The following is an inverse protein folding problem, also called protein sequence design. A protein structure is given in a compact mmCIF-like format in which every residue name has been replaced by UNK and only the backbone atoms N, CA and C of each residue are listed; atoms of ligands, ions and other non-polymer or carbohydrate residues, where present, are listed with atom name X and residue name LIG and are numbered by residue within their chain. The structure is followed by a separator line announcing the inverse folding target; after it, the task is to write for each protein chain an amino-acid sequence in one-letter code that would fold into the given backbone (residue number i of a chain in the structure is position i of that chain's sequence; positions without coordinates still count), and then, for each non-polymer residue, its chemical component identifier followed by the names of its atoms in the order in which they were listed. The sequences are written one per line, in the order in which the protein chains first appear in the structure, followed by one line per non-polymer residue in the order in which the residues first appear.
data_IF_471891483427
#
_entry.id   IF_471891483427
#
_cell.length_a   1.000
_cell.length_b   1.000
_cell.length_c   1.000
_cell.angle_alpha   90.00
_cell.angle_beta   90.00
_cell.angle_gamma   90.00
#
_symmetry.space_group_name_H-M   'P 1'
#
loop_
_entity.id
_entity.type
_entity.pdbx_description
1 polymer ?
#
# COMPACT_ATOMS: atom_id res chain seq x y z
N UNK A 1 -6.28 0.96 -8.28
CA UNK A 1 -7.81 1.24 -8.74
C UNK A 1 -7.53 2.78 -8.67
N UNK A 2 -8.59 3.35 -9.80
CA UNK A 2 -8.62 4.58 -10.23
C UNK A 2 -10.00 5.25 -10.09
N UNK A 3 -11.14 4.41 -9.26
CA UNK A 3 -11.94 4.91 -8.47
C UNK A 3 -12.56 4.57 -6.80
N UNK A 4 -13.44 5.15 -6.38
CA UNK A 4 -13.76 4.37 -5.27
C UNK A 4 -14.04 3.40 -5.45
N UNK A 5 -15.20 3.12 -5.98
CA UNK A 5 -15.95 1.49 -6.42
C UNK A 5 -15.12 0.07 -6.30
N UNK A 6 -13.89 0.92 -7.20
CA UNK A 6 -13.11 -0.52 -7.66
C UNK A 6 -12.04 -0.80 -6.33
N UNK A 7 -12.18 0.39 -5.18
CA UNK A 7 -11.20 -0.28 -3.85
C UNK A 7 -12.29 -0.73 -3.08
N UNK A 8 -13.32 -0.64 -3.26
CA UNK A 8 -14.28 -1.25 -2.29
C UNK A 8 -14.86 -2.48 -2.96
N UNK A 9 -14.92 -2.96 -3.92
CA UNK A 9 -14.68 -4.12 -4.75
C UNK A 9 -13.17 -5.14 -4.52
N UNK A 10 -12.27 -4.34 -4.60
CA UNK A 10 -10.97 -5.29 -4.02
C UNK A 10 -11.10 -5.88 -3.12
N UNK A 11 -11.31 -4.40 -1.56
CA UNK A 11 -11.49 -4.88 -0.40
C UNK A 11 -12.08 -5.64 0.36
N UNK A 12 -13.32 -6.30 -0.74
CA UNK A 12 -14.40 -7.05 -0.34
C UNK A 12 -13.97 -8.62 -1.23
N UNK A 13 -13.20 -8.77 -2.19
CA UNK A 13 -12.58 -10.07 -2.63
C UNK A 13 -10.94 -10.23 -1.64
N UNK A 14 -10.38 -9.21 -1.36
CA UNK A 14 -9.62 -9.34 -0.24
C UNK A 14 -9.74 -10.29 1.54
N UNK A 15 -11.10 -9.32 1.68
CA UNK A 15 -11.51 -9.15 3.23
C UNK A 15 -10.64 -8.54 3.82
N UNK A 16 -11.37 -7.88 5.00
CA UNK A 16 -10.48 -7.35 6.24
C UNK A 16 -9.53 -7.96 6.81
N UNK A 17 -8.77 -7.39 7.74
CA UNK A 17 -8.29 -5.52 7.01
C UNK A 17 -7.20 -5.49 5.76
N UNK A 18 -7.80 -4.39 5.37
CA UNK A 18 -6.55 -4.25 4.10
C UNK A 18 -6.22 -2.88 4.49
N UNK A 19 -4.79 -3.01 3.84
CA UNK A 19 -3.80 -2.02 3.46
C UNK A 19 -4.00 -1.03 2.57
N UNK A 20 -4.43 0.19 2.54
CA UNK A 20 -4.61 0.97 1.31
C UNK A 20 -3.29 1.89 1.41
N UNK A 21 -2.69 2.03 0.29
CA UNK A 21 -1.81 2.58 -0.45
C UNK A 21 -1.38 3.48 -1.40
N UNK A 22 -1.95 5.09 -1.46
CA UNK A 22 -1.86 6.16 -2.57
C UNK A 22 -0.42 6.09 -3.10
N UNK A 23 -0.49 5.86 -4.16
CA UNK A 23 0.62 5.94 -5.46
C UNK A 23 1.50 7.43 -5.01
N UNK A 24 2.86 7.09 -5.56
CA UNK A 24 3.76 8.14 -5.76
C UNK A 24 4.04 9.55 -4.39
N UNK A 25 3.68 8.59 -2.93
CA UNK A 25 3.82 8.98 -1.81
C UNK A 25 5.31 8.19 -1.34
N UNK A 26 6.63 9.05 -0.60
CA UNK A 26 7.44 8.12 -0.17
C UNK A 26 7.49 8.32 1.68
N UNK A 27 7.37 7.47 2.40
CA UNK A 27 8.21 7.11 3.85
C UNK A 27 6.15 6.76 4.40
N UNK A 28 5.62 6.13 3.84
CA UNK A 28 4.35 5.18 4.42
C UNK A 28 3.44 6.58 4.38
N UNK A 29 3.46 7.77 4.00
CA UNK A 29 2.51 9.03 4.15
C UNK A 29 1.19 8.86 3.83
N UNK A 30 0.08 8.81 4.76
CA UNK A 30 -1.22 8.28 4.11
C UNK A 30 -1.30 7.48 4.00
N UNK A 31 -0.53 5.71 3.92
CA UNK A 31 -0.87 4.93 4.45
C UNK A 31 -1.62 4.65 5.19
N UNK A 32 -2.57 3.84 5.34
CA UNK A 32 -4.00 3.54 6.27
C UNK A 32 -4.24 1.98 6.10
N UNK A 33 -4.20 0.98 7.45
CA UNK A 33 -4.96 -0.15 7.76
C UNK A 33 -6.46 0.45 7.94
N UNK A 34 -7.27 -0.43 6.76
CA UNK A 34 -8.68 -0.13 7.52
C UNK A 34 -9.33 -1.63 7.41
N UNK A 35 -10.02 -1.20 8.29
CA UNK A 35 -10.92 -2.89 9.07
C UNK A 35 -12.84 -3.01 8.84
N UNK A 36 -12.58 -1.96 8.33
CA UNK A 36 -14.22 -1.76 7.69
C UNK A 36 -14.67 -1.27 6.27
N UNK A 37 -15.52 -1.35 5.69
CA UNK A 37 -15.92 -0.69 4.09
C UNK A 37 -16.19 0.83 4.30
N UNK A 38 -17.08 0.97 5.27
CA UNK A 38 -17.35 2.78 5.94
C UNK A 38 -16.24 3.82 6.13
N UNK A 39 -14.99 2.46 6.63
CA UNK A 39 -14.19 3.61 6.60
C UNK A 39 -13.11 3.36 5.78
N UNK A 40 -13.23 2.67 4.93
CA UNK A 40 -12.49 2.60 3.58
C UNK A 40 -12.86 3.72 2.54
N UNK A 41 -14.33 3.79 2.60
CA UNK A 41 -14.97 4.79 1.52
C UNK A 41 -15.05 5.98 2.41
N UNK A 42 -15.01 5.88 3.86
CA UNK A 42 -14.75 7.66 4.01
C UNK A 42 -13.40 8.15 3.74
N UNK A 43 -12.01 7.29 3.85
CA UNK A 43 -10.73 7.74 3.67
C UNK A 43 -10.49 8.16 2.18
N UNK A 44 -11.42 7.11 1.11
CA UNK A 44 -10.97 6.84 -0.54
C UNK A 44 -11.42 8.29 -0.67
N UNK A 45 -12.31 8.86 -0.07
CA UNK A 45 -13.40 10.73 -0.11
C UNK A 45 -12.53 11.36 -0.33
N UNK A 46 -11.85 11.39 1.51
CA UNK A 46 -11.06 12.78 2.12
C UNK A 46 -9.76 12.99 1.91
N UNK A 47 -8.90 11.27 2.14
CA UNK A 47 -7.29 11.52 2.37
C UNK A 47 -6.66 11.42 1.09
N UNK A 48 -7.44 10.65 -0.21
CA UNK A 48 -7.05 10.72 -1.55
C UNK A 48 -7.20 11.00 -2.56
N UNK A 49 -6.16 11.93 -3.68
CA UNK A 49 -6.96 12.18 -4.98
C UNK A 49 -6.79 11.00 -5.62
N UNK A 50 -7.60 10.31 -5.76
CA UNK A 50 -7.50 9.36 -7.16
C UNK A 50 -8.40 9.61 -8.40
N UNK A 51 -7.35 9.69 -9.42
CA UNK A 51 -7.47 10.17 -10.72
C UNK A 51 -6.49 8.52 -11.46
N UNK A 52 -6.73 8.94 -12.66
CA UNK A 52 -6.01 8.28 -13.64
C UNK A 52 -4.31 8.59 -13.39
N UNK A 53 -3.66 9.25 -13.13
CA UNK A 53 -2.53 9.67 -13.00
C UNK A 53 -1.79 9.08 -11.45
N UNK A 54 -2.50 9.06 -10.32
CA UNK A 54 -2.33 8.91 -9.26
C UNK A 54 -3.63 7.73 -9.04
N UNK A 55 -3.23 6.52 -9.25
CA UNK A 55 -4.11 5.49 -8.67
C UNK A 55 -3.94 5.18 -7.31
N UNK A 56 -4.65 4.34 -6.88
CA UNK A 56 -4.46 3.99 -5.10
C UNK A 56 -4.29 2.38 -5.30
N UNK A 57 -3.72 1.67 -4.48
CA UNK A 57 -3.35 0.41 -4.14
C UNK A 57 -4.28 -0.15 -3.43
N UNK A 58 -5.33 -1.17 -2.99
CA UNK A 58 -5.46 -1.75 -1.71
C UNK A 58 -5.55 -3.15 -1.62
N UNK A 59 -4.53 -3.31 -0.72
CA UNK A 59 -3.80 -4.70 -0.79
C UNK A 59 -4.33 -5.19 0.66
N UNK A 60 -3.91 -6.76 0.97
CA UNK A 60 -4.29 -7.03 1.97
C UNK A 60 -3.46 -6.80 2.93
N UNK A 61 -3.64 -6.74 4.35
CA UNK A 61 -3.23 -6.22 5.26
C UNK A 61 -2.14 -7.67 5.84
N UNK A 62 -1.03 -7.91 6.01
CA UNK A 62 -0.31 -8.73 6.90
C UNK A 62 0.33 -8.71 7.94
N UNK A 63 -0.52 -9.31 9.12
CA UNK A 63 1.08 -9.29 10.45
C UNK A 63 2.32 -10.16 9.94
N UNK A 64 3.15 -9.50 10.10
CA UNK A 64 4.51 -10.76 10.05
C UNK A 64 5.51 -9.79 10.96
N UNK A 65 6.78 -10.24 10.21
CA UNK A 65 8.14 -9.74 10.38
C UNK A 65 7.95 -8.50 8.79
N UNK A 66 8.49 -7.30 8.90
CA UNK A 66 8.95 -6.78 8.21
C UNK A 66 10.46 -6.86 8.27
N UNK A 67 10.88 -6.52 6.55
CA UNK A 67 12.38 -6.56 6.35
C UNK A 67 12.88 -5.63 5.22
N UNK A 68 13.67 -5.20 5.25
CA UNK A 68 14.19 -4.14 4.19
C UNK A 68 15.54 -4.40 3.95
N UNK A 69 15.58 -4.43 2.14
CA UNK A 69 16.48 -4.75 1.53
C UNK A 69 16.73 -3.69 0.62
N UNK A 70 18.28 -3.41 1.05
CA UNK A 70 18.93 -1.98 -0.11
C UNK A 70 19.65 -2.97 -1.53
N UNK A 71 19.39 -2.76 -2.47
CA UNK A 71 20.12 -3.52 -3.69
C UNK A 71 20.62 -2.09 -4.57
N UNK A 72 21.49 -2.54 -5.45
CA UNK A 72 22.20 -2.09 -6.57
C UNK A 72 22.16 -2.72 -7.89
N UNK A 73 21.69 -2.39 -9.33
CA UNK A 73 22.46 -4.17 -10.12
C UNK A 73 22.45 -2.59 -11.44
N UNK A 74 23.72 -3.31 -12.21
CA UNK A 74 24.15 -2.65 -13.33
C UNK A 74 23.58 -3.20 -14.53
N UNK A 75 22.68 -4.04 -14.46
CA UNK A 75 21.49 -5.20 -15.54
C UNK A 75 22.24 -5.78 -15.73
N UNK A 76 23.36 -6.67 -15.31
CA UNK A 76 23.38 -7.83 -15.17
C UNK A 76 23.89 -8.23 -13.70
N UNK A 77 24.21 -7.78 -12.45
CA UNK A 77 24.74 -8.59 -11.68
C UNK A 77 23.65 -7.37 -10.23
N UNK A 78 23.05 -8.20 -9.11
CA UNK A 78 22.53 -7.44 -8.32
C UNK A 78 23.01 -7.56 -7.19
N UNK A 79 23.71 -6.58 -6.13
CA UNK A 79 24.67 -6.18 -5.21
C UNK A 79 23.63 -5.93 -4.23
N UNK A 80 23.47 -6.77 -3.01
CA UNK A 80 22.90 -6.37 -1.79
C UNK A 80 23.24 -6.11 -0.82
N UNK A 81 23.56 -4.51 -0.54
CA UNK A 81 24.40 -4.22 0.72
C UNK A 81 24.27 -4.53 1.91
N UNK A 82 23.36 -4.34 2.01
CA UNK A 82 21.74 -4.56 3.84
C UNK A 82 21.02 -5.11 3.51
N UNK A 83 20.45 -6.27 4.67
CA UNK A 83 19.38 -6.49 4.49
C UNK A 83 19.24 -6.47 6.32
N UNK A 84 18.06 -5.18 6.36
CA UNK A 84 17.65 -4.89 7.80
C UNK A 84 16.66 -5.36 8.25
N UNK A 85 15.88 -6.14 9.01
CA UNK A 85 14.66 -5.76 10.21
C UNK A 85 14.17 -4.89 10.82
N UNK A 86 13.62 -3.81 10.87
CA UNK A 86 13.06 -2.73 12.21
C UNK A 86 12.80 -3.83 13.07
N UNK A 87 12.95 -2.77 14.26
CA UNK A 87 13.27 -3.48 15.36
C UNK A 87 11.53 -2.78 16.04
N UNK A 88 11.15 -4.29 16.82
CA UNK A 88 9.27 -3.88 17.72
C UNK A 88 9.50 -2.59 17.98
#
# INVERSE_FOLDING_TARGET
MTNIEEGIKAAEEIGCPVLVHPSFVLGGRSMQIVAKEEYLRHYLKTAVEINKDKPVLVDQYICGKEVEIDAICDGKEVFVPGIMEPAE
#
